data_IF_673493148624
#
_entry.id   IF_673493148624
#
_cell.length_a   1.000
_cell.length_b   1.000
_cell.length_c   1.000
_cell.angle_alpha   90.00
_cell.angle_beta   90.00
_cell.angle_gamma   90.00
#
_symmetry.space_group_name_H-M   'P 1'
#
loop_
_entity.id
_entity.type
_entity.pdbx_description
1 polymer ?
#
# COMPACT_ATOMS: atom_id res chain seq x y z
N UNK A 1 -8.88 27.55 1.82
CA UNK A 1 -8.56 27.28 0.35
C UNK A 1 -9.63 28.03 -0.63
N UNK A 2 -9.91 29.30 -0.82
CA UNK A 2 -10.92 29.70 -1.58
C UNK A 2 -9.95 29.50 -2.81
N UNK A 3 -10.11 29.14 -4.05
CA UNK A 3 -9.69 29.54 -5.82
C UNK A 3 -9.36 28.02 -5.82
N UNK A 4 -8.89 26.98 -5.41
CA UNK A 4 -8.58 26.01 -6.33
C UNK A 4 -9.92 25.05 -6.37
N UNK A 5 -10.28 24.99 -7.40
CA UNK A 5 -11.71 24.15 -7.93
C UNK A 5 -11.02 22.83 -8.87
N UNK A 6 -11.77 21.92 -9.31
CA UNK A 6 -11.81 21.21 -10.48
C UNK A 6 -11.64 22.15 -11.35
N UNK A 7 -10.79 21.66 -12.37
CA UNK A 7 -10.30 22.76 -13.70
C UNK A 7 -9.44 23.26 -13.54
N UNK A 8 -9.06 24.61 -12.66
CA UNK A 8 -8.39 25.13 -11.98
C UNK A 8 -7.05 24.52 -12.53
N UNK A 9 -5.83 25.82 -13.37
CA UNK A 9 -4.41 25.17 -13.95
C UNK A 9 -3.72 25.84 -12.00
N UNK A 10 -2.79 24.97 -11.96
CA UNK A 10 -1.79 25.08 -10.40
C UNK A 10 -0.42 25.37 -10.86
N UNK A 11 0.41 26.38 -10.31
CA UNK A 11 1.75 25.99 -10.04
C UNK A 11 2.22 26.20 -8.71
N UNK A 12 2.98 24.97 -8.48
CA UNK A 12 3.64 24.92 -7.15
C UNK A 12 4.93 24.07 -6.81
N UNK A 13 5.61 24.27 -5.92
CA UNK A 13 6.61 23.63 -5.29
C UNK A 13 6.05 22.83 -4.72
N UNK A 14 6.47 21.50 -4.56
CA UNK A 14 6.19 20.31 -4.00
C UNK A 14 7.55 19.09 -3.23
N UNK A 15 8.32 18.44 -2.49
CA UNK A 15 8.73 17.71 -2.44
C UNK A 15 7.89 16.32 -2.66
N UNK A 16 8.80 15.65 -3.57
CA UNK A 16 7.62 14.04 -3.51
C UNK A 16 8.15 12.69 -2.89
N UNK A 17 7.83 12.05 -2.13
CA UNK A 17 8.69 10.79 -1.83
C UNK A 17 8.19 9.57 -2.85
N UNK A 18 8.65 8.70 -2.80
CA UNK A 18 8.48 7.09 -3.28
C UNK A 18 7.52 6.81 -2.64
N UNK A 19 6.38 5.68 -3.53
CA UNK A 19 5.24 5.21 -3.01
C UNK A 19 5.91 4.01 -2.32
N UNK A 20 5.95 4.21 -0.91
CA UNK A 20 6.59 2.85 -0.62
C UNK A 20 5.82 1.76 -0.11
N UNK A 21 4.63 1.60 -1.16
CA UNK A 21 3.83 0.57 -1.47
C UNK A 21 4.67 -0.26 -2.37
N UNK A 22 5.26 0.03 -3.20
CA UNK A 22 5.75 -0.93 -3.99
C UNK A 22 6.69 -1.80 -3.65
N UNK A 23 7.76 -0.89 -2.89
CA UNK A 23 8.80 -1.39 -1.99
C UNK A 23 8.64 -2.69 -0.77
N UNK A 24 7.29 -2.72 -0.56
CA UNK A 24 6.26 -3.39 0.20
C UNK A 24 5.79 -4.35 -0.21
N UNK A 25 5.04 -4.23 -1.49
CA UNK A 25 4.61 -4.87 -2.35
C UNK A 25 5.89 -5.94 -2.89
N UNK A 26 7.30 -5.58 -2.81
CA UNK A 26 8.59 -6.25 -3.34
C UNK A 26 8.41 -7.40 -2.40
N UNK A 27 8.93 -7.11 -0.90
CA UNK A 27 9.01 -7.57 -0.03
C UNK A 27 8.57 -9.13 0.34
N UNK A 28 6.32 -8.09 0.45
CA UNK A 28 5.57 -9.41 0.24
C UNK A 28 5.11 -9.99 -0.99
N UNK A 29 6.47 -11.52 -0.97
CA UNK A 29 6.47 -11.99 -2.82
C UNK A 29 4.84 -12.98 -2.22
N UNK A 30 4.57 -13.71 -3.02
CA UNK A 30 3.61 -14.32 -3.22
C UNK A 30 3.95 -16.06 -2.33
N UNK A 31 5.28 -16.19 -2.36
CA UNK A 31 6.27 -17.31 -1.59
C UNK A 31 6.29 -17.31 -0.21
N UNK A 32 6.71 -15.59 0.01
CA UNK A 32 6.84 -15.31 1.74
C UNK A 32 5.64 -15.62 2.23
N UNK A 33 4.59 -14.92 1.73
CA UNK A 33 3.15 -14.24 1.85
C UNK A 33 2.45 -16.17 2.51
N UNK A 34 2.90 -16.81 1.42
CA UNK A 34 2.12 -18.47 1.85
C UNK A 34 3.21 -19.06 2.93
N UNK A 35 4.34 -18.85 2.58
CA UNK A 35 4.91 -19.62 3.96
C UNK A 35 4.38 -19.19 4.84
N UNK A 36 4.09 -17.74 5.33
CA UNK A 36 3.84 -17.00 6.51
C UNK A 36 2.32 -17.56 6.86
N UNK A 37 1.45 -17.38 6.21
CA UNK A 37 0.23 -17.99 6.15
C UNK A 37 0.26 -19.89 6.39
N UNK A 38 1.24 -20.68 6.05
CA UNK A 38 1.21 -22.18 6.26
C UNK A 38 1.51 -22.41 7.68
N UNK A 39 2.66 -21.16 8.23
CA UNK A 39 3.13 -21.55 9.22
C UNK A 39 2.54 -20.72 10.61
N UNK A 40 1.30 -19.93 10.45
CA UNK A 40 0.18 -19.53 11.34
C UNK A 40 -0.59 -20.66 11.51
N UNK A 41 -1.04 -21.23 10.39
CA UNK A 41 -2.53 -22.05 9.70
C UNK A 41 -2.19 -23.42 10.60
N UNK A 42 -0.27 -23.89 10.63
CA UNK A 42 0.08 -24.87 11.44
C UNK A 42 0.33 -24.86 12.94
N UNK A 43 0.35 -23.49 13.36
CA UNK A 43 0.86 -22.72 14.74
C UNK A 43 -0.83 -22.97 15.26
N UNK A 44 -1.53 -22.64 14.66
CA UNK A 44 -2.92 -22.68 15.26
C UNK A 44 -3.59 -23.90 15.19
N UNK A 45 -2.94 -24.81 14.62
CA UNK A 45 -3.76 -25.91 14.68
C UNK A 45 -2.97 -27.03 15.67
N UNK A 46 -1.60 -26.52 16.10
CA UNK A 46 -0.71 -27.24 17.17
C UNK A 46 -1.89 -26.95 18.46
N UNK A 47 -2.27 -26.41 18.53
CA UNK A 47 -2.65 -26.29 20.08
C UNK A 47 -4.00 -27.12 19.71
N UNK A 48 -4.64 -27.70 19.20
CA UNK A 48 -5.42 -28.67 18.98
C UNK A 48 -4.78 -30.19 19.15
N UNK A 49 -3.78 -30.44 18.62
CA UNK A 49 -2.53 -31.72 18.93
C UNK A 49 -3.17 -32.74 19.85
N UNK A 50 -3.17 -31.59 21.28
CA UNK A 50 -3.36 -32.88 22.70
C UNK A 50 -4.97 -33.66 22.12
N UNK A 51 -5.90 -32.54 22.21
CA UNK A 51 -7.45 -33.18 21.80
C UNK A 51 -7.35 -34.26 20.55
N UNK A 52 -6.77 -34.24 19.94
CA UNK A 52 -6.96 -35.02 18.74
C UNK A 52 -5.79 -36.44 19.14
N UNK A 53 -4.66 -36.29 19.73
CA UNK A 53 -3.78 -37.01 20.01
C UNK A 53 -4.95 -37.95 21.66
N UNK A 54 -5.68 -37.82 22.48
CA UNK A 54 -6.23 -38.25 23.20
C UNK A 54 -7.32 -39.04 22.98
N UNK A 55 -7.97 -38.62 21.34
CA UNK A 55 -8.92 -39.38 21.08
C UNK A 55 -8.14 -40.60 20.02
N UNK A 56 -7.27 -40.95 20.21
CA UNK A 56 -6.37 -42.23 19.64
C UNK A 56 -6.03 -42.17 18.26
N UNK A 57 -5.40 -43.11 17.93
CA UNK A 57 -4.11 -43.02 16.33
C UNK A 57 -4.71 -42.60 15.19
N UNK A 58 -6.72 -42.72 15.12
CA UNK A 58 -6.34 -42.75 13.88
C UNK A 58 -7.58 -41.60 13.56
N UNK A 59 -8.00 -40.83 14.27
CA UNK A 59 -8.57 -39.82 14.77
C UNK A 59 -7.52 -38.74 14.24
N UNK A 60 -5.93 -38.99 15.17
CA UNK A 60 -4.94 -38.33 15.16
C UNK A 60 -4.26 -37.94 13.85
N UNK A 61 -4.29 -39.34 12.97
CA UNK A 61 -4.30 -39.20 11.20
C UNK A 61 -4.85 -38.39 10.73
N UNK A 62 -5.96 -38.50 10.75
CA UNK A 62 -7.46 -37.93 9.89
C UNK A 62 -7.09 -36.04 10.29
N UNK A 63 -6.64 -36.20 11.50
CA UNK A 63 -6.39 -34.68 11.55
C UNK A 63 -5.30 -33.84 11.25
N UNK A 64 -4.37 -34.79 11.31
CA UNK A 64 -3.13 -34.30 10.63
C UNK A 64 -2.75 -34.04 9.05
N UNK A 65 -3.51 -35.08 8.46
CA UNK A 65 -4.18 -34.82 6.96
C UNK A 65 -4.86 -33.61 6.61
N UNK A 66 -5.88 -33.76 7.85
CA UNK A 66 -6.98 -32.31 7.36
C UNK A 66 -6.07 -30.80 7.49
N UNK A 67 -5.39 -30.74 8.70
CA UNK A 67 -4.87 -30.05 8.75
C UNK A 67 -3.62 -29.57 7.76
N UNK A 68 -3.28 -30.50 7.03
CA UNK A 68 -2.06 -30.45 6.15
C UNK A 68 -2.70 -29.69 4.97
N UNK A 69 -3.36 -29.92 4.82
CA UNK A 69 -4.56 -29.65 3.58
C UNK A 69 -5.07 -28.74 3.55
N UNK A 70 -5.51 -28.33 4.85
CA UNK A 70 -6.27 -26.65 4.97
C UNK A 70 -4.63 -25.92 4.84
N UNK A 71 -3.83 -26.27 5.61
CA UNK A 71 -3.04 -25.29 5.34
C UNK A 71 -2.36 -25.24 3.97
N UNK A 72 -2.32 -25.69 3.71
CA UNK A 72 -1.73 -25.47 1.92
C UNK A 72 -2.57 -24.94 1.44
N UNK A 73 -3.90 -25.33 0.98
CA UNK A 73 -5.03 -24.16 0.60
C UNK A 73 -5.37 -22.83 0.89
N UNK A 74 -5.14 -22.90 2.58
CA UNK A 74 -4.63 -21.22 2.58
C UNK A 74 -3.45 -20.46 2.17
N UNK A 75 -2.70 -21.53 2.32
CA UNK A 75 -0.80 -20.44 1.69
C UNK A 75 -1.52 -20.77 0.19
N UNK A 76 -2.25 -21.12 -0.51
CA UNK A 76 -2.26 -21.13 -1.59
C UNK A 76 -3.43 -20.18 -2.04
N UNK A 77 -4.07 -19.65 -1.63
CA UNK A 77 -5.06 -18.60 -1.75
C UNK A 77 -4.56 -17.46 -1.27
N UNK A 78 -3.32 -17.46 -0.36
CA UNK A 78 -2.86 -16.15 0.02
C UNK A 78 -2.22 -15.76 -1.21
N UNK A 79 -1.05 -16.15 -1.78
CA UNK A 79 -0.29 -16.48 -2.67
C UNK A 79 -1.07 -16.03 -4.07
N UNK A 80 -2.01 -16.82 -4.14
CA UNK A 80 -3.06 -15.93 -5.18
C UNK A 80 -3.35 -14.54 -5.67
N UNK A 81 -3.76 -14.31 -3.81
CA UNK A 81 -4.23 -12.97 -3.39
C UNK A 81 -3.22 -11.97 -3.57
N UNK A 82 -1.79 -12.34 -3.43
CA UNK A 82 -0.78 -11.67 -2.93
C UNK A 82 -0.56 -11.25 -4.67
N UNK A 83 -0.41 -12.63 -5.79
CA UNK A 83 -0.28 -11.90 -6.91
C UNK A 83 -0.76 -11.82 -7.44
N UNK A 84 -2.34 -11.19 -7.45
CA UNK A 84 -3.18 -10.68 -8.22
C UNK A 84 -3.03 -9.07 -7.95
N UNK A 85 -2.90 -8.54 -6.85
CA UNK A 85 -3.01 -7.39 -5.91
C UNK A 85 -1.30 -6.92 -6.28
N UNK A 86 -0.31 -7.40 -6.51
CA UNK A 86 0.96 -7.46 -7.07
C UNK A 86 0.76 -6.83 -8.78
N UNK A 87 -0.03 -7.53 -9.57
CA UNK A 87 -0.46 -7.33 -11.05
C UNK A 87 -1.09 -6.37 -11.01
N UNK A 88 -1.83 -5.97 -10.08
CA UNK A 88 -2.87 -4.43 -10.15
C UNK A 88 -1.80 -3.49 -9.83
N UNK A 89 -1.06 -3.34 -9.06
CA UNK A 89 0.04 -2.63 -8.91
C UNK A 89 0.83 -1.97 -10.03
N UNK A 90 1.08 -2.77 -10.68
CA UNK A 90 2.23 -3.40 -11.19
C UNK A 90 2.24 -2.97 -12.77
N UNK A 91 0.89 -3.55 -12.91
CA UNK A 91 0.57 -3.33 -14.39
C UNK A 91 -0.10 -1.41 -14.90
N UNK A 92 0.12 -0.50 -14.41
CA UNK A 92 0.30 1.12 -14.42
C UNK A 92 0.73 1.69 -15.46
N UNK A 93 0.25 2.11 -16.05
CA UNK A 93 1.69 3.05 -17.06
C UNK A 93 1.79 4.10 -16.39
N UNK A 94 0.15 4.68 -16.10
CA UNK A 94 0.13 5.73 -14.87
C UNK A 94 0.74 5.92 -13.39
N UNK A 95 1.51 6.27 -13.05
CA UNK A 95 1.79 6.59 -11.32
C UNK A 95 1.80 7.86 -10.80
N UNK A 96 0.85 7.78 -9.49
CA UNK A 96 0.92 8.82 -8.39
C UNK A 96 2.12 8.90 -7.74
N UNK A 97 2.06 10.35 -7.66
CA UNK A 97 3.36 11.19 -6.86
C UNK A 97 2.93 11.45 -5.46
N UNK A 98 3.35 11.23 -4.35
CA UNK A 98 2.61 11.96 -3.26
C UNK A 98 3.13 13.10 -2.47
N UNK A 99 3.51 14.71 -3.08
CA UNK A 99 4.50 15.72 -2.79
C UNK A 99 3.67 16.24 -1.52
N UNK A 100 4.48 16.61 -0.77
CA UNK A 100 3.88 17.73 0.32
C UNK A 100 4.25 19.25 -0.15
N UNK A 101 3.26 19.64 -0.24
CA UNK A 101 3.32 21.42 -1.08
C UNK A 101 4.10 22.02 -0.08
N UNK A 102 5.56 22.96 -0.94
CA UNK A 102 6.30 23.68 -0.09
C UNK A 102 6.46 24.75 -0.50
N UNK A 103 5.93 25.89 0.75
CA UNK A 103 5.87 27.24 0.11
C UNK A 103 4.31 27.74 -0.22
N UNK A 104 4.50 28.97 0.04
CA UNK A 104 2.93 29.63 -0.32
C UNK A 104 2.09 29.73 0.91
N UNK A 105 1.12 30.53 1.33
CA UNK A 105 0.54 30.87 2.31
C UNK A 105 -0.33 30.41 2.74
N UNK A 106 -0.25 28.43 2.01
CA UNK A 106 -0.60 27.45 2.90
C UNK A 106 -0.05 27.12 4.23
N UNK A 107 -1.11 27.93 5.58
CA UNK A 107 -0.50 27.44 6.76
C UNK A 107 -1.35 25.95 7.09
N UNK A 108 -1.65 25.09 6.09
CA UNK A 108 -1.92 23.34 5.72
C UNK A 108 -1.38 22.86 5.48
N UNK A 109 -0.72 21.54 5.75
CA UNK A 109 -0.42 20.56 5.04
C UNK A 109 -1.30 20.57 3.85
N UNK A 110 -0.72 20.60 2.21
CA UNK A 110 -1.75 20.46 1.42
C UNK A 110 -0.96 19.25 0.83
N UNK A 111 -1.68 18.07 0.26
CA UNK A 111 -0.88 16.50 -0.18
C UNK A 111 -1.55 16.75 -1.54
N UNK A 112 -0.47 16.90 -2.46
CA UNK A 112 -0.47 16.93 -3.92
C UNK A 112 -0.17 15.46 -4.38
N UNK A 113 -1.37 15.19 -5.42
CA UNK A 113 -1.11 14.21 -5.52
C UNK A 113 -1.16 14.23 -7.66
N UNK A 114 0.14 13.69 -7.93
CA UNK A 114 0.65 14.03 -9.11
C UNK A 114 0.60 12.99 -10.21
N UNK A 115 -0.01 12.59 -11.16
CA UNK A 115 -0.11 11.74 -12.19
C UNK A 115 0.52 11.62 -13.13
N UNK A 116 2.03 10.68 -13.02
CA UNK A 116 2.89 11.07 -14.23
C UNK A 116 2.90 9.70 -15.17
N UNK A 117 2.42 10.03 -16.33
CA UNK A 117 2.97 8.60 -17.00
C UNK A 117 4.63 8.47 -17.53
N UNK A 118 4.67 6.56 -16.97
CA UNK A 118 6.71 6.68 -16.86
C UNK A 118 6.42 6.40 -18.16
N UNK A 119 6.10 6.68 -19.47
CA UNK A 119 6.81 6.53 -21.15
C UNK A 119 7.24 7.96 -21.03
N UNK A 120 7.02 8.85 -20.40
CA UNK A 120 7.37 10.46 -21.02
C UNK A 120 8.52 11.29 -20.22
N UNK A 121 9.26 9.90 -18.92
CA UNK A 121 10.03 9.86 -18.29
C UNK A 121 11.31 9.28 -18.71
N UNK A 122 12.65 9.71 -18.96
CA UNK A 122 14.43 8.80 -19.08
C UNK A 122 14.77 8.37 -18.23
N UNK A 123 13.71 7.88 -16.32
CA UNK A 123 14.63 7.56 -15.48
C UNK A 123 14.45 5.97 -15.98
N UNK A 124 15.82 5.35 -15.42
CA UNK A 124 15.69 3.90 -15.32
C UNK A 124 14.61 3.02 -13.99
N UNK A 125 14.73 4.07 -13.00
CA UNK A 125 14.06 3.64 -12.14
C UNK A 125 12.60 4.60 -11.96
N UNK A 126 11.63 3.84 -12.06
CA UNK A 126 10.29 4.36 -12.32
C UNK A 126 9.49 4.54 -11.44
N UNK A 127 9.82 3.90 -10.00
CA UNK A 127 9.39 4.36 -8.55
C UNK A 127 10.28 5.32 -8.06
N UNK A 128 11.17 6.44 -8.93
CA UNK A 128 12.04 7.24 -8.07
C UNK A 128 12.09 8.46 -8.95
N UNK A 129 11.29 8.79 -10.01
CA UNK A 129 10.88 9.86 -11.15
C UNK A 129 11.10 11.40 -10.91
N UNK A 130 10.29 11.26 -9.62
CA UNK A 130 10.05 12.77 -8.85
C UNK A 130 10.75 12.68 -7.47
N UNK A 131 11.49 11.64 -7.26
CA UNK A 131 12.36 11.74 -5.88
C UNK A 131 13.01 13.26 -5.50
N UNK A 132 12.52 13.63 -4.63
CA UNK A 132 12.87 15.05 -4.20
C UNK A 132 11.69 16.25 -4.50
N UNK A 133 12.57 17.93 -4.70
CA UNK A 133 12.05 19.22 -4.67
C UNK A 133 11.72 19.14 -5.77
N UNK A 134 10.62 19.51 -6.93
CA UNK A 134 10.05 19.62 -7.90
C UNK A 134 8.66 21.06 -7.93
N UNK A 135 8.85 21.51 -8.98
CA UNK A 135 8.03 23.02 -9.40
C UNK A 135 6.90 22.23 -9.96
N UNK A 136 5.82 21.81 -10.19
CA UNK A 136 4.31 21.23 -10.93
C UNK A 136 4.10 22.30 -11.31
N UNK A 137 3.68 22.54 -12.76
CA UNK A 137 2.76 23.36 -13.45
C UNK A 137 1.51 22.13 -13.59
N UNK A 138 0.03 22.20 -13.26
CA UNK A 138 -1.02 21.34 -13.72
C UNK A 138 -1.73 21.75 -13.51
N UNK A 139 -3.16 21.10 -14.07
CA UNK A 139 -4.33 20.97 -14.22
C UNK A 139 -5.24 19.75 -12.81
N UNK A 140 -5.85 20.56 -11.65
CA UNK A 140 -6.20 20.73 -10.87
C UNK A 140 -7.76 18.65 -11.63
N UNK A 141 -7.59 18.20 -11.32
CA UNK A 141 -8.25 16.85 -11.64
C UNK A 141 -9.46 16.74 -10.49
N UNK A 142 -8.88 16.92 -8.87
CA UNK A 142 -9.44 16.30 -7.70
C UNK A 142 -9.44 17.44 -6.15
N UNK A 143 -10.38 17.24 -6.16
CA UNK A 143 -10.09 18.12 -4.42
C UNK A 143 -10.81 16.99 -3.44
N UNK A 144 -10.00 16.97 -2.73
CA UNK A 144 -11.15 15.91 -1.38
C UNK A 144 -10.51 16.72 0.01
N UNK A 145 -11.66 17.01 0.81
CA UNK A 145 -11.48 17.20 2.27
C UNK A 145 -11.40 16.25 2.92
N UNK A 146 -11.84 14.79 2.23
CA UNK A 146 -11.88 13.51 3.38
C UNK A 146 -9.91 12.83 3.14
N UNK A 147 -10.13 12.40 4.28
CA UNK A 147 -9.07 11.13 4.03
C UNK A 147 -9.09 9.91 3.66
N UNK A 148 -7.69 9.84 2.63
CA UNK A 148 -8.19 8.67 1.68
C UNK A 148 -6.84 7.85 1.66
N UNK A 149 -7.33 6.19 1.24
CA UNK A 149 -6.19 5.34 1.65
C UNK A 149 -5.42 5.83 -0.21
N UNK A 150 -4.01 5.38 0.00
CA UNK A 150 -3.19 4.86 -1.16
C UNK A 150 -3.66 3.69 -1.77
N UNK A 151 -4.72 3.14 -0.89
CA UNK A 151 -4.46 1.31 -1.82
C UNK A 151 -5.96 2.00 -2.07
N UNK A 152 -6.78 2.84 -2.76
CA UNK A 152 -8.20 3.19 -3.23
C UNK A 152 -7.91 3.01 -4.90
N UNK A 153 -6.25 2.98 -5.63
CA UNK A 153 -6.14 2.28 -6.26
C UNK A 153 -6.43 0.71 -6.96
N UNK A 154 -6.15 0.20 -6.55
CA UNK A 154 -6.40 -1.51 -6.08
C UNK A 154 -7.98 -1.84 -6.34
N UNK A 155 -8.12 -2.67 -7.40
CA UNK A 155 -9.46 -2.63 -7.24
C UNK A 155 -10.49 -3.64 -5.84
N UNK A 156 -9.25 -4.32 -6.00
CA UNK A 156 -9.32 -5.39 -4.42
C UNK A 156 -9.56 -4.78 -2.83
N UNK A 157 -8.16 -3.71 -2.91
CA UNK A 157 -7.61 -2.84 -2.03
C UNK A 157 -8.19 -1.95 -1.56
N UNK A 158 -9.45 -1.05 -2.77
CA UNK A 158 -10.13 -0.13 -2.21
C UNK A 158 -11.19 -0.36 -1.30
N UNK A 159 -11.55 -1.72 -0.93
CA UNK A 159 -12.45 -2.33 -0.14
C UNK A 159 -12.11 -2.12 1.11
N UNK A 160 -11.02 -2.15 1.44
CA UNK A 160 -10.52 -1.70 2.43
C UNK A 160 -10.59 -0.22 3.25
N UNK A 161 -11.53 -0.15 4.12
CA UNK A 161 -11.69 0.93 5.00
C UNK A 161 -10.48 1.37 5.75
N UNK A 162 -10.22 3.32 6.01
CA UNK A 162 -9.35 3.55 6.76
C UNK A 162 -9.32 2.96 8.31
N UNK A 163 -10.17 2.68 9.10
CA UNK A 163 -10.16 2.11 10.28
C UNK A 163 -9.65 0.69 10.05
N UNK A 164 -9.50 -0.01 9.10
CA UNK A 164 -8.20 -1.08 8.88
C UNK A 164 -7.33 -0.99 8.73
N UNK A 165 -6.79 0.01 8.30
CA UNK A 165 -5.59 0.71 7.60
C UNK A 165 -4.58 1.30 8.85
N UNK A 166 -5.31 2.02 9.73
CA UNK A 166 -5.38 2.42 11.33
C UNK A 166 -4.67 1.23 11.91
N UNK A 167 -5.51 0.41 11.75
CA UNK A 167 -5.18 -0.91 13.09
C UNK A 167 -3.98 -1.81 12.10
N UNK A 168 -3.93 -1.28 10.71
CA UNK A 168 -2.77 -2.34 10.14
C UNK A 168 -1.71 -1.20 10.90
N UNK A 169 -1.35 -0.04 10.47
CA UNK A 169 -0.33 0.98 10.92
C UNK A 169 0.03 0.86 12.47
N UNK A 170 -0.91 0.70 13.24
CA UNK A 170 -0.95 0.50 14.13
C UNK A 170 0.11 -0.73 15.24
N UNK A 171 -0.49 -1.74 14.44
CA UNK A 171 0.30 -3.10 14.08
C UNK A 171 1.59 -3.01 13.97
N UNK A 172 1.94 -2.18 12.56
CA UNK A 172 3.10 -2.49 12.26
C UNK A 172 4.41 -1.40 12.80
N UNK A 173 3.81 -0.16 13.46
CA UNK A 173 4.08 1.03 14.53
C UNK A 173 4.75 -0.36 15.89
N UNK A 174 3.97 -0.90 16.51
CA UNK A 174 4.08 -1.92 17.28
C UNK A 174 5.67 -3.40 16.95
N UNK A 175 5.36 -3.25 15.64
CA UNK A 175 6.68 -4.11 15.33
C UNK A 175 7.36 -3.74 15.37
N UNK A 176 7.47 -2.36 15.10
CA UNK A 176 8.71 -1.67 14.04
C UNK A 176 9.66 -1.28 15.97
N UNK A 177 8.49 -0.65 16.69
CA UNK A 177 9.26 -0.36 18.16
C UNK A 177 9.46 -1.15 18.69
N UNK A 178 9.05 -2.57 18.39
CA UNK A 178 10.11 -3.77 19.10
C UNK A 178 11.65 -4.20 18.23
N UNK A 179 12.23 -3.46 17.52
CA UNK A 179 13.54 -3.48 16.57
C UNK A 179 13.63 -3.95 15.31
N UNK A 180 11.81 -4.48 15.20
CA UNK A 180 12.24 -5.78 13.89
C UNK A 180 11.99 -5.44 12.52
N UNK A 181 11.82 -4.23 12.58
CA UNK A 181 11.36 -3.36 10.88
C UNK A 181 11.04 -1.56 11.31
N UNK A 182 11.72 -1.06 10.47
CA UNK A 182 11.42 0.73 9.71
C UNK A 182 10.31 0.65 9.04
N UNK A 183 9.26 1.13 9.81
CA UNK A 183 7.83 1.01 9.12
C UNK A 183 7.31 2.73 9.13
N UNK A 184 8.38 3.57 8.41
CA UNK A 184 7.35 4.77 8.32
C UNK A 184 6.48 5.57 7.28
N UNK A 185 5.56 3.74 6.99
CA UNK A 185 4.85 3.80 5.88
C UNK A 185 3.72 4.71 6.21
N UNK A 186 3.51 5.81 5.19
CA UNK A 186 2.48 6.58 5.17
C UNK A 186 1.13 6.05 4.27
N UNK A 187 0.28 5.35 4.60
CA UNK A 187 -0.64 4.47 3.94
C UNK A 187 -1.89 5.07 4.15
N UNK A 188 -2.37 6.37 4.31
CA UNK A 188 -3.21 7.60 4.75
C UNK A 188 -2.90 8.83 4.11
N UNK A 189 -3.87 9.12 3.28
CA UNK A 189 -3.26 10.74 2.95
C UNK A 189 -4.31 11.73 3.49
N UNK A 190 -4.00 12.71 4.30
CA UNK A 190 -4.03 13.67 5.39
C UNK A 190 -4.93 14.77 4.35
N UNK A 191 -6.13 14.78 4.27
CA UNK A 191 -6.70 16.59 3.74
C UNK A 191 -5.83 17.79 4.67
N UNK A 192 -6.10 18.53 3.56
CA UNK A 192 -6.42 18.91 2.52
C UNK A 192 -5.69 17.93 0.78
N UNK A 193 -6.06 17.45 0.13
CA UNK A 193 -5.46 16.23 -0.77
C UNK A 193 -6.19 17.02 -2.09
N UNK A 194 -4.92 17.23 -3.13
CA UNK A 194 -5.37 17.91 -4.33
C UNK A 194 -4.58 17.06 -5.38
N UNK A 195 -5.57 16.47 -6.39
CA UNK A 195 -5.21 15.78 -7.44
C UNK A 195 -4.49 16.71 -8.58
N UNK A 196 -3.61 16.33 -9.23
CA UNK A 196 -2.93 17.12 -10.22
C UNK A 196 -2.71 16.40 -11.43
N UNK A 197 -3.10 16.85 -12.58
CA UNK A 197 -2.60 16.34 -13.76
C UNK A 197 -1.50 17.37 -14.37
N UNK A 198 -0.04 16.68 -14.17
CA UNK A 198 0.87 17.65 -14.54
C UNK A 198 0.95 18.21 -16.07
N UNK A 199 1.30 19.34 -16.31
CA UNK A 199 1.57 19.70 -17.48
C UNK A 199 2.90 19.74 -17.76
N UNK A 200 3.60 20.29 -16.63
CA UNK A 200 5.34 20.53 -17.24
C UNK A 200 5.62 20.33 -15.18
N UNK A 201 7.00 19.54 -15.35
CA UNK A 201 7.78 19.20 -13.83
C UNK A 201 9.15 19.55 -14.52
N UNK A 202 9.56 20.89 -13.55
CA UNK A 202 10.83 21.19 -13.74
C UNK A 202 11.27 21.66 -11.93
N UNK A 203 12.69 21.92 -12.31
CA UNK A 203 13.61 21.91 -11.21
C UNK A 203 14.17 23.85 -10.98
#
# INVERSE_FOLDING_TARGET
>A
MQGINVGSFVEFAATFEANEINSILDLATPELVAAVTKWLAKKDQREKFDFYYEQGHDELQKFIQKSNLDSEARAEIAAAATRAVRQDFRNETTREYFGNVVGGSARRHVTAVTICDTEHFASQDKDRILDGTFTVLGKVSEVSMKATSILSRNKVLNRIQQPMLDELNENMRVAAQDGKFNTSFKLGLKPPIVKVIPIAIYV
#
